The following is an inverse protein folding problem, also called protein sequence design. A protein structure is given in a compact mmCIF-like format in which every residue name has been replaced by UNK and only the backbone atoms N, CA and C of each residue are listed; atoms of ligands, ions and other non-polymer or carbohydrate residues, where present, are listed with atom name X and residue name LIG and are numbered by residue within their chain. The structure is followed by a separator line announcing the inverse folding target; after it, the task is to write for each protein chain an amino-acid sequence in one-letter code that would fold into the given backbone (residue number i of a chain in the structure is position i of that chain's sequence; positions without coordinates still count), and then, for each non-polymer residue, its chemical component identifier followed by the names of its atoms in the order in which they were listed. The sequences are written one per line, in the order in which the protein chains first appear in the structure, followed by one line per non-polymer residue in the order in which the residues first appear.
data_IF_515233812198
#
_entry.id   IF_515233812198
#
_cell.length_a   1.000
_cell.length_b   1.000
_cell.length_c   1.000
_cell.angle_alpha   90.00
_cell.angle_beta   90.00
_cell.angle_gamma   90.00
#
_symmetry.space_group_name_H-M   'P 1'
#
loop_
_entity.id
_entity.type
_entity.pdbx_description
1 polymer ?
#
# COMPACT_ATOMS: atom_id res chain seq x y z
N UNK A 1 5.81 -21.63 2.49
CA UNK A 1 6.89 -20.54 1.42
C UNK A 1 6.80 -19.51 2.14
N UNK A 2 7.91 -18.87 2.41
CA UNK A 2 8.23 -17.54 2.42
C UNK A 2 7.14 -16.25 1.52
N UNK A 3 6.62 -15.18 1.78
CA UNK A 3 5.82 -14.30 1.28
C UNK A 3 6.54 -12.64 1.65
N UNK A 4 6.63 -11.94 0.52
CA UNK A 4 7.02 -10.32 0.71
C UNK A 4 5.97 -9.48 0.20
N UNK A 5 4.67 -9.02 1.03
CA UNK A 5 3.86 -8.20 0.14
C UNK A 5 4.37 -6.94 0.62
N UNK A 6 4.18 -5.93 -0.91
CA UNK A 6 4.69 -4.60 -0.72
C UNK A 6 2.99 -3.79 -1.46
N UNK A 7 2.91 -2.74 -0.58
CA UNK A 7 1.02 -2.27 -1.18
C UNK A 7 1.52 -1.18 -1.59
N UNK A 8 2.31 -0.96 -2.32
CA UNK A 8 2.48 0.59 -3.45
C UNK A 8 3.52 1.57 -2.97
N UNK A 9 3.46 2.55 -2.96
CA UNK A 9 4.55 3.48 -3.76
C UNK A 9 6.02 2.89 -3.18
N UNK A 10 6.05 1.89 -4.72
CA UNK A 10 7.52 1.15 -4.54
C UNK A 10 8.78 1.85 -5.23
N UNK A 11 8.65 3.17 -4.92
CA UNK A 11 9.74 4.34 -5.73
C UNK A 11 8.82 6.08 -5.32
N UNK A 12 9.62 7.07 -4.43
CA UNK A 12 9.07 8.16 -4.55
C UNK A 12 8.42 9.08 -5.55
N UNK A 13 8.70 8.49 -6.79
CA UNK A 13 8.10 9.34 -8.29
C UNK A 13 8.51 10.04 -8.11
N UNK A 14 8.53 10.71 -9.52
CA UNK A 14 8.85 12.23 -9.65
C UNK A 14 7.20 13.14 -10.01
N UNK A 15 7.21 14.69 -9.45
CA UNK A 15 6.56 15.36 -9.84
C UNK A 15 5.12 15.35 -8.56
N UNK A 16 4.77 14.77 -7.39
CA UNK A 16 4.04 14.22 -6.95
C UNK A 16 3.59 15.21 -6.45
N UNK A 17 4.17 15.95 -5.99
CA UNK A 17 3.87 16.92 -4.80
C UNK A 17 4.86 18.13 -4.90
N UNK A 18 4.43 19.65 -4.52
CA UNK A 18 5.17 20.61 -4.76
C UNK A 18 6.35 20.55 -4.14
N UNK A 19 7.49 21.09 -4.97
CA UNK A 19 8.83 21.24 -4.02
C UNK A 19 9.56 19.61 -3.87
N UNK A 20 9.39 18.20 -4.39
CA UNK A 20 9.54 17.71 -4.41
C UNK A 20 10.80 16.96 -4.76
N UNK A 21 11.23 17.67 -6.03
CA UNK A 21 12.72 17.86 -6.56
C UNK A 21 13.91 18.46 -5.62
N UNK A 22 13.26 18.55 -4.48
CA UNK A 22 14.47 19.29 -3.71
C UNK A 22 15.17 18.45 -2.62
N UNK A 23 13.50 17.15 -2.36
CA UNK A 23 13.61 16.13 -1.88
C UNK A 23 13.86 14.43 -2.39
N UNK A 24 14.08 14.48 -3.36
CA UNK A 24 14.73 13.73 -4.05
C UNK A 24 16.32 13.37 -4.23
N UNK A 25 16.35 12.17 -3.77
CA UNK A 25 17.77 11.72 -3.67
C UNK A 25 18.37 11.21 -5.49
N UNK A 26 16.89 11.02 -5.99
CA UNK A 26 17.46 9.86 -7.46
C UNK A 26 16.37 10.75 -8.00
N UNK A 27 16.43 11.58 -8.80
CA UNK A 27 15.86 12.10 -9.79
C UNK A 27 15.30 12.05 -10.91
N UNK A 28 15.65 10.71 -11.26
CA UNK A 28 15.04 9.92 -12.35
C UNK A 28 14.11 8.72 -12.24
N UNK A 29 12.83 8.55 -12.86
CA UNK A 29 12.34 7.33 -12.27
C UNK A 29 12.19 6.45 -13.02
N UNK A 30 13.40 5.91 -13.93
CA UNK A 30 13.91 4.92 -14.09
C UNK A 30 15.12 4.17 -13.19
N UNK A 31 15.96 5.43 -12.78
CA UNK A 31 17.05 4.84 -11.80
C UNK A 31 16.45 4.43 -10.57
N UNK A 32 15.01 5.60 -10.15
CA UNK A 32 14.63 4.87 -8.95
C UNK A 32 13.78 3.36 -8.39
N UNK A 33 13.21 2.56 -9.65
CA UNK A 33 12.84 1.34 -10.00
C UNK A 33 14.46 0.53 -9.94
N UNK A 34 15.28 0.84 -10.66
CA UNK A 34 16.54 0.22 -10.70
C UNK A 34 17.13 -0.04 -9.61
N UNK A 35 17.27 0.66 -8.71
CA UNK A 35 17.56 0.57 -7.44
C UNK A 35 16.61 -0.25 -6.25
N UNK A 36 15.40 0.30 -6.68
CA UNK A 36 14.47 -0.73 -6.48
C UNK A 36 14.58 -2.34 -6.45
N UNK A 37 14.47 -2.95 -7.36
CA UNK A 37 15.25 -3.71 -8.42
C UNK A 37 16.66 -4.34 -7.66
N UNK A 38 17.41 -3.53 -7.56
CA UNK A 38 18.31 -4.04 -6.46
C UNK A 38 18.24 -4.48 -5.38
N UNK A 39 17.87 -3.45 -4.49
CA UNK A 39 17.04 -3.99 -3.16
C UNK A 39 16.30 -5.55 -3.06
N UNK A 40 15.50 -5.26 -3.96
CA UNK A 40 14.58 -6.36 -3.93
C UNK A 40 15.64 -8.38 -4.66
N UNK A 41 16.81 -7.66 -5.63
CA UNK A 41 17.87 -8.93 -5.68
C UNK A 41 18.37 -9.20 -4.58
N UNK A 42 18.46 -8.56 -3.48
CA UNK A 42 19.21 -8.76 -2.02
C UNK A 42 18.41 -9.82 -1.38
N UNK A 43 16.88 -9.73 -1.62
CA UNK A 43 16.39 -10.84 -0.42
C UNK A 43 17.06 -11.60 -1.20
N UNK A 44 16.12 -12.64 -0.06
CA UNK A 44 16.39 -14.50 -0.52
C UNK A 44 15.52 -14.89 -1.39
N UNK A 45 15.87 -15.47 -2.62
CA UNK A 45 15.17 -16.53 -3.88
C UNK A 45 14.00 -17.29 -3.36
N UNK A 46 14.02 -17.69 -2.41
CA UNK A 46 12.96 -18.71 -1.93
C UNK A 46 12.08 -17.89 -1.30
N UNK A 47 11.92 -16.51 -0.84
CA UNK A 47 11.29 -15.63 -0.94
C UNK A 47 10.25 -15.63 -2.48
N UNK A 48 8.94 -15.07 -1.93
CA UNK A 48 8.11 -14.91 -3.54
C UNK A 48 7.62 -13.58 -3.10
N UNK A 49 8.16 -12.20 -3.45
CA UNK A 49 7.71 -11.09 -3.58
C UNK A 49 6.51 -10.62 -4.19
N UNK A 50 5.55 -10.13 -3.93
CA UNK A 50 4.33 -9.27 -4.45
C UNK A 50 4.19 -8.16 -4.25
N UNK A 51 3.96 -7.13 -5.07
CA UNK A 51 3.93 -5.76 -5.33
C UNK A 51 2.94 -5.58 -6.16
N UNK A 52 2.28 -4.24 -5.57
CA UNK A 52 1.14 -3.40 -6.33
C UNK A 52 2.15 -1.79 -6.18
N UNK A 53 1.53 -1.26 -7.26
CA UNK A 53 1.10 -0.05 -7.15
C UNK A 53 0.89 1.04 -6.13
N UNK A 54 1.30 2.15 -5.98
CA UNK A 54 0.49 3.15 -5.07
C UNK A 54 0.26 4.61 -6.06
N UNK A 55 0.28 5.47 -5.40
CA UNK A 55 0.34 7.24 -5.99
C UNK A 55 1.53 7.51 -6.29
N UNK A 56 2.44 6.91 -6.12
CA UNK A 56 3.67 7.46 -6.30
C UNK A 56 4.29 6.95 -7.35
N UNK A 57 3.72 5.57 -7.75
CA UNK A 57 4.29 4.97 -8.98
C UNK A 57 3.96 5.51 -10.41
N UNK A 58 4.61 4.81 -11.44
CA UNK A 58 4.81 5.00 -13.19
C UNK A 58 3.31 4.62 -13.34
N UNK A 59 2.32 4.62 -12.90
CA UNK A 59 0.98 4.03 -13.37
C UNK A 59 -0.33 5.46 -13.32
N UNK A 60 -1.48 4.96 -13.71
CA UNK A 60 -2.14 6.26 -13.45
C UNK A 60 -2.43 6.25 -12.23
N UNK A 61 -3.28 7.64 -12.44
CA UNK A 61 -3.23 8.23 -10.68
C UNK A 61 -4.68 7.37 -10.28
N UNK A 62 -5.49 7.42 -11.17
CA UNK A 62 -6.96 6.88 -10.79
C UNK A 62 -6.84 5.48 -10.33
N UNK A 63 -7.63 4.77 -9.65
CA UNK A 63 -7.80 3.65 -8.98
C UNK A 63 -8.84 3.12 -10.05
N UNK A 64 -8.54 1.72 -9.81
CA UNK A 64 -7.93 1.09 -9.62
C UNK A 64 -6.65 0.89 -10.50
N UNK A 65 -5.40 0.97 -10.07
CA UNK A 65 -4.57 0.97 -11.19
C UNK A 65 -3.53 -0.20 -11.80
N UNK A 66 -3.41 -0.12 -12.66
CA UNK A 66 -2.80 -1.49 -12.93
C UNK A 66 -1.63 -1.80 -12.76
N UNK A 67 -0.74 -3.04 -13.11
CA UNK A 67 0.49 -3.25 -12.52
C UNK A 67 1.65 -2.50 -13.14
N UNK A 68 2.53 -1.94 -12.27
CA UNK A 68 4.13 -1.34 -13.58
C UNK A 68 4.16 -1.84 -14.48
N UNK A 69 4.42 -0.75 -15.91
CA UNK A 69 4.48 -1.51 -16.54
C UNK A 69 6.05 -2.31 -16.76
N UNK A 70 6.26 -3.11 -18.04
CA UNK A 70 7.85 -3.55 -18.40
C UNK A 70 8.75 -3.15 -18.35
N UNK A 71 8.62 -1.78 -18.95
CA UNK A 71 9.34 -1.26 -19.39
C UNK A 71 10.35 -0.35 -18.02
N UNK A 72 9.87 -0.67 -16.98
CA UNK A 72 10.50 -0.03 -15.30
C UNK A 72 11.17 -1.06 -14.94
N UNK A 73 10.89 -2.46 -15.09
CA UNK A 73 10.79 -3.65 -14.78
C UNK A 73 11.61 -4.88 -15.05
N UNK A 74 12.75 -4.04 -16.20
CA UNK A 74 13.19 -5.39 -16.58
C UNK A 74 14.74 -5.71 -15.78
N UNK A 75 14.83 -5.02 -14.49
CA UNK A 75 15.59 -5.43 -13.65
C UNK A 75 15.08 -6.60 -12.39
N UNK A 76 13.81 -6.19 -12.77
CA UNK A 76 13.12 -7.13 -11.07
C UNK A 76 13.69 -8.51 -11.32
N UNK A 77 13.79 -9.70 -10.10
CA UNK A 77 14.08 -10.23 -9.74
C UNK A 77 13.31 -11.38 -10.06
N UNK A 78 12.96 -12.72 -10.65
CA UNK A 78 12.52 -13.94 -11.41
C UNK A 78 11.72 -14.22 -10.00
N UNK A 79 11.52 -13.88 -8.78
CA UNK A 79 10.98 -14.51 -8.14
C UNK A 79 9.74 -12.94 -7.30
N UNK A 80 9.50 -11.86 -8.05
CA UNK A 80 8.92 -10.79 -8.19
C UNK A 80 7.73 -10.97 -9.01
N UNK A 81 6.47 -10.63 -8.82
CA UNK A 81 5.12 -10.39 -9.15
C UNK A 81 4.53 -9.11 -8.81
N UNK A 82 4.87 -8.53 -10.07
CA UNK A 82 3.90 -7.36 -9.92
C UNK A 82 2.37 -7.60 -10.77
N UNK A 83 1.76 -6.86 -9.28
CA UNK A 83 0.01 -7.17 -9.45
C UNK A 83 -0.56 -5.34 -9.76
N UNK A 84 -2.16 -5.61 -9.90
CA UNK A 84 -2.61 -4.42 -9.62
C UNK A 84 -3.35 -3.82 -8.43
N UNK A 85 -3.47 -2.56 -8.15
CA UNK A 85 -3.99 -2.17 -7.04
C UNK A 85 -5.60 -1.28 -7.25
N UNK A 86 -6.23 -2.20 -6.50
CA UNK A 86 -6.39 -3.41 -5.35
C UNK A 86 -6.03 -4.94 -5.79
N UNK A 87 -5.67 -5.76 -5.33
CA UNK A 87 -5.26 -7.18 -5.84
C UNK A 87 -5.95 -8.18 -4.76
N UNK A 88 -6.61 -8.96 -4.86
CA UNK A 88 -6.91 -10.45 -4.01
C UNK A 88 -6.13 -11.93 -4.73
N UNK A 89 -5.08 -11.31 -3.60
CA UNK A 89 -3.97 -12.73 -3.29
C UNK A 89 -4.66 -14.00 -3.12
N UNK A 90 -4.64 -15.13 -3.26
CA UNK A 90 -4.44 -16.61 -2.49
C UNK A 90 -2.99 -16.71 -1.72
N UNK A 91 -2.80 -16.59 -0.69
CA UNK A 91 -1.79 -17.59 0.08
C UNK A 91 -1.72 -18.56 0.67
N UNK A 92 -1.46 -19.47 0.19
CA UNK A 92 -1.82 -21.18 0.73
C UNK A 92 -2.94 -21.17 1.40
N UNK A 93 -4.36 -20.93 0.96
CA UNK A 93 -5.90 -20.51 1.28
C UNK A 93 -5.91 -19.17 2.10
N UNK A 94 -5.19 -18.95 2.01
CA UNK A 94 -5.11 -17.35 2.80
C UNK A 94 -5.46 -16.41 1.83
N UNK A 95 -7.04 -15.58 1.82
CA UNK A 95 -6.81 -14.70 1.05
C UNK A 95 -6.36 -13.11 1.58
N UNK A 96 -5.77 -12.44 0.81
CA UNK A 96 -4.83 -10.85 0.66
C UNK A 96 -5.38 -9.85 0.29
N UNK A 97 -6.36 -9.23 0.45
CA UNK A 97 -6.91 -8.14 -0.58
C UNK A 97 -5.66 -7.05 0.20
N UNK A 98 -5.00 -6.80 -0.81
CA UNK A 98 -4.14 -5.82 -1.07
C UNK A 98 -4.78 -4.78 -1.80
N UNK A 99 -4.57 -3.63 -1.06
CA UNK A 99 -4.84 -1.89 -1.68
C UNK A 99 -4.09 -0.94 -0.71
N UNK A 100 -3.41 0.12 -1.97
CA UNK A 100 -2.74 0.62 -1.32
C UNK A 100 -3.30 1.75 0.01
N UNK A 101 -3.99 2.27 -0.19
CA UNK A 101 -4.85 3.28 0.69
C UNK A 101 -5.41 4.17 0.44
N UNK A 102 -5.23 4.96 -1.00
CA UNK A 102 -5.12 6.66 -1.26
C UNK A 102 -6.41 7.03 -0.51
N UNK A 103 -8.47 5.99 -0.22
CA UNK A 103 -9.06 7.03 -0.16
C UNK A 103 -8.93 6.69 1.44
N UNK A 104 -7.96 6.69 1.86
CA UNK A 104 -8.03 7.11 3.72
C UNK A 104 -7.98 8.09 3.81
N UNK A 105 -7.59 9.06 2.76
CA UNK A 105 -7.65 10.62 2.92
C UNK A 105 -8.99 10.92 3.07
N UNK A 106 -9.48 10.50 1.75
CA UNK A 106 -11.39 11.15 1.69
C UNK A 106 -12.04 10.42 2.99
N UNK A 107 -12.21 9.13 3.43
CA UNK A 107 -12.42 8.57 4.64
C UNK A 107 -12.41 9.52 5.88
N UNK A 108 -10.95 10.18 6.46
CA UNK A 108 -11.12 10.78 7.09
C UNK A 108 -11.75 11.76 7.31
N UNK A 109 -11.77 12.71 6.40
CA UNK A 109 -12.53 13.96 6.28
C UNK A 109 -13.80 14.23 6.29
N UNK A 110 -14.60 12.17 6.06
CA UNK A 110 -15.96 12.00 6.25
C UNK A 110 -16.29 11.29 7.39
N UNK A 111 -15.73 10.73 8.34
CA UNK A 111 -15.90 10.09 9.14
C UNK A 111 -15.81 10.72 10.26
N UNK A 112 -16.83 11.22 10.90
CA UNK A 112 -16.65 11.31 12.28
C UNK A 112 -15.53 10.73 13.56
N UNK A 113 -14.86 11.48 13.95
CA UNK A 113 -13.22 11.34 14.55
C UNK A 113 -12.51 10.07 14.35
N UNK A 114 -12.58 9.94 12.72
CA UNK A 114 -11.32 9.25 12.55
C UNK A 114 -10.12 10.31 12.13
N UNK A 115 -8.87 9.55 12.02
CA UNK A 115 -7.97 10.08 12.30
C UNK A 115 -6.49 9.76 11.26
N UNK A 116 -5.20 10.05 10.79
CA UNK A 116 -4.42 8.90 10.24
C UNK A 116 -3.76 8.61 11.04
N UNK A 117 -3.66 8.56 12.84
CA UNK A 117 -3.55 8.09 14.25
C UNK A 117 -4.02 6.27 14.41
N UNK A 118 -5.30 6.71 13.95
CA UNK A 118 -5.69 5.05 13.93
C UNK A 118 -6.61 5.07 12.15
N UNK A 119 -5.52 4.24 11.79
CA UNK A 119 -5.61 3.60 10.27
C UNK A 119 -6.46 2.77 10.56
N UNK A 120 -6.59 1.26 11.43
CA UNK A 120 -7.32 0.18 10.96
C UNK A 120 -8.57 0.84 11.43
N UNK A 121 -9.37 2.35 12.07
CA UNK A 121 -10.84 2.59 12.72
C UNK A 121 -11.57 2.44 10.77
N UNK A 122 -10.61 3.14 10.27
CA UNK A 122 -10.76 3.36 8.64
C UNK A 122 -10.65 2.37 7.59
N UNK A 123 -9.66 0.67 8.06
CA UNK A 123 -10.57 -0.10 7.33
C UNK A 123 -11.25 -1.27 7.71
N UNK A 124 -11.53 -0.97 8.65
CA UNK A 124 -13.11 -1.12 9.65
C UNK A 124 -14.29 -1.15 8.49
N UNK A 125 -14.16 0.62 8.57
CA UNK A 125 -15.35 1.32 7.90
C UNK A 125 -15.47 0.50 6.27
N UNK A 126 -14.06 0.98 5.89
CA UNK A 126 -14.39 0.00 4.17
C UNK A 126 -14.89 -1.53 4.16
N UNK A 127 -14.32 -2.38 5.52
CA UNK A 127 -15.02 -3.76 5.49
C UNK A 127 -16.66 -3.77 5.62
N UNK A 128 -16.98 -2.67 6.84
CA UNK A 128 -18.39 -2.40 6.95
C UNK A 128 -19.11 -2.11 5.66
N UNK A 129 -18.45 -1.10 4.71
CA UNK A 129 -19.12 -0.94 3.74
C UNK A 129 -18.74 -1.93 2.06
N UNK A 130 -17.94 -2.82 2.83
CA UNK A 130 -17.32 -3.75 0.90
C UNK A 130 -17.17 -3.30 0.15
N UNK A 131 -16.41 -1.80 0.44
CA UNK A 131 -15.83 -0.96 -0.52
C UNK A 131 -14.65 -0.22 -0.16
N UNK A 132 -13.82 -0.55 -1.13
CA UNK A 132 -12.20 -0.02 -0.60
C UNK A 132 -11.96 2.02 -0.26
N UNK A 133 -12.50 2.41 -1.71
CA UNK A 133 -12.75 3.58 -1.94
C UNK A 133 -14.49 4.05 -2.05
N UNK A 134 -15.02 4.60 -0.65
CA UNK A 134 -16.90 5.03 -0.98
C UNK A 134 -16.44 6.55 -1.50
N UNK A 135 -15.85 7.47 -1.01
CA UNK A 135 -15.88 8.90 -1.40
C UNK A 135 -15.77 8.82 -2.95
N UNK A 136 -16.71 9.34 -3.91
CA UNK A 136 -16.63 10.11 -5.45
C UNK A 136 -16.35 12.17 -5.10
N UNK A 137 -15.45 12.19 -6.16
CA UNK A 137 -15.05 13.53 -6.43
C UNK A 137 -14.24 14.08 -5.72
N UNK A 138 -13.52 13.53 -4.19
CA UNK A 138 -12.48 14.16 -3.86
C UNK A 138 -10.99 13.41 -4.31
N UNK A 139 -10.39 13.86 -3.23
CA UNK A 139 -8.84 13.75 -3.32
C UNK A 139 -8.28 12.20 -4.13
N UNK A 140 -8.92 11.26 -3.82
CA UNK A 140 -8.70 9.98 -4.56
C UNK A 140 -9.59 10.21 -5.88
N UNK A 141 -8.69 10.30 -6.95
CA UNK A 141 -9.42 9.53 -8.19
C UNK A 141 -9.60 8.67 -8.80
N UNK A 142 -11.13 8.28 -9.10
CA UNK A 142 -11.56 6.73 -9.14
C UNK A 142 -11.62 6.71 -10.96
N UNK A 143 -11.01 5.61 -11.56
CA UNK A 143 -10.78 5.54 -12.79
C UNK A 143 -12.27 5.43 -13.41
N UNK A 144 -13.32 5.69 -14.19
CA UNK A 144 -14.66 5.50 -15.10
C UNK A 144 -14.15 3.99 -15.83
N UNK A 145 -14.96 3.14 -14.87
CA UNK A 145 -14.70 1.82 -15.59
C UNK A 145 -16.04 1.13 -15.41
N UNK A 146 -16.22 0.00 -16.15
CA UNK A 146 -17.46 -0.65 -16.53
C UNK A 146 -18.01 -1.54 -15.06
N UNK A 147 -16.89 -2.02 -14.43
CA UNK A 147 -17.35 -2.95 -13.27
C UNK A 147 -15.91 -1.92 -12.01
N UNK A 148 -17.08 -1.96 -10.97
CA UNK A 148 -16.05 -1.51 -9.78
C UNK A 148 -15.20 -2.34 -9.68
N UNK A 149 -14.16 -2.27 -9.40
CA UNK A 149 -13.16 -3.13 -9.42
C UNK A 149 -12.62 -2.57 -7.12
N UNK A 150 -12.91 -2.09 -6.68
CA UNK A 150 -12.60 -1.43 -5.90
C UNK A 150 -13.90 -2.29 -4.30
N UNK A 151 -14.73 -2.64 -5.19
CA UNK A 151 -15.51 -3.76 -4.19
C UNK A 151 -14.84 -4.70 -3.77
N UNK A 152 -15.19 -4.91 -2.73
CA UNK A 152 -14.54 -6.17 -1.51
C UNK A 152 -15.56 -6.99 -1.19
N UNK A 153 -15.34 -7.92 -3.06
CA UNK A 153 -16.03 -9.77 -2.64
C UNK A 153 -15.05 -10.33 -3.78
N UNK A 154 -14.80 -11.43 -3.37
CA UNK A 154 -15.23 -12.28 -1.50
C UNK A 154 -14.19 -11.37 -0.61
N UNK A 155 -14.90 -11.73 0.46
CA UNK A 155 -14.38 -11.07 1.77
C UNK A 155 -12.64 -11.47 1.82
N UNK A 156 -12.17 -10.89 2.31
CA UNK A 156 -10.60 -11.35 2.89
C UNK A 156 -10.14 -12.02 4.34
N UNK A 157 -9.37 -12.82 4.19
CA UNK A 157 -8.70 -13.27 5.77
C UNK A 157 -8.07 -11.87 6.03
N UNK A 158 -7.15 -11.30 5.16
CA UNK A 158 -6.67 -9.79 4.97
C UNK A 158 -6.73 -8.88 4.80
N UNK A 159 -6.89 -7.84 5.24
CA UNK A 159 -6.85 -6.42 4.61
C UNK A 159 -5.15 -6.13 4.68
N UNK A 160 -4.75 -5.91 3.73
CA UNK A 160 -3.72 -5.19 3.83
C UNK A 160 -3.39 -3.63 2.63
N UNK A 161 -2.83 -2.68 3.70
CA UNK A 161 -3.07 -0.79 2.84
C UNK A 161 -1.45 -0.59 3.60
N UNK A 162 -1.40 0.41 3.43
CA UNK A 162 -0.16 1.64 3.35
C UNK A 162 -0.70 2.86 3.28
N UNK A 163 -0.25 4.02 2.28
CA UNK A 163 -0.14 5.04 2.11
C UNK A 163 -0.16 6.58 3.14
N UNK A 164 -0.72 6.23 4.47
CA UNK A 164 -0.62 7.17 5.34
C UNK A 164 0.70 6.67 6.30
N UNK A 165 0.80 6.43 5.77
CA UNK A 165 2.78 6.15 6.85
C UNK A 165 2.81 5.72 8.27
N UNK A 166 1.74 5.06 8.93
CA UNK A 166 1.25 5.05 10.10
C UNK A 166 0.69 3.30 10.23
N UNK A 167 1.96 2.94 10.95
CA UNK A 167 1.10 1.57 11.66
C UNK A 167 -0.54 1.35 12.46
N UNK A 168 -1.05 0.55 11.54
CA UNK A 168 -1.82 0.39 12.10
C UNK A 168 -2.94 -0.91 12.08
N UNK A 169 -2.96 -1.90 12.97
CA UNK A 169 -3.88 -2.99 13.45
C UNK A 169 -5.86 -2.97 13.27
N UNK A 170 -6.23 -3.48 13.12
CA UNK A 170 -7.90 -4.33 13.45
C UNK A 170 -8.12 -5.43 12.94
N UNK A 171 -9.14 -6.13 13.99
CA UNK A 171 -9.61 -7.28 13.43
C UNK A 171 -11.04 -7.03 13.27
N UNK A 172 -11.89 -7.14 12.45
CA UNK A 172 -13.22 -7.03 11.99
C UNK A 172 -14.20 -8.27 11.51
N UNK A 173 -14.91 -8.70 12.65
CA UNK A 173 -15.40 -9.85 12.43
C UNK A 173 -14.63 -10.89 11.62
N UNK A 174 -13.32 -11.42 12.11
CA UNK A 174 -12.52 -12.41 11.89
C UNK A 174 -11.80 -11.58 10.96
N UNK A 175 -11.75 -11.00 9.93
CA UNK A 175 -10.63 -10.18 8.71
C UNK A 175 -9.78 -9.13 9.81
N UNK A 176 -8.32 -9.88 9.20
CA UNK A 176 -7.24 -8.62 9.84
C UNK A 176 -6.82 -7.69 8.93
N UNK A 177 -7.05 -6.38 10.01
CA UNK A 177 -6.55 -5.64 8.30
C UNK A 177 -5.10 -4.72 9.10
N UNK A 178 -4.24 -4.53 8.55
CA UNK A 178 -3.25 -4.15 8.51
C UNK A 178 -2.52 -3.22 7.50
N UNK A 179 -2.54 -2.19 8.50
CA UNK A 179 -1.60 -0.94 8.01
C UNK A 179 -0.24 -0.43 8.16
N UNK A 180 0.55 -0.98 6.81
CA UNK A 180 2.01 -1.69 7.41
C UNK A 180 3.02 0.22 7.74
N UNK A 181 2.31 0.64 7.70
CA UNK A 181 3.62 2.01 8.03
C UNK A 181 4.18 2.47 6.89
N UNK A 182 5.37 2.79 6.81
CA UNK A 182 6.37 3.25 5.74
C UNK A 182 7.87 2.54 5.88
N UNK A 183 8.65 3.25 5.23
CA UNK A 183 9.99 3.03 5.17
C UNK A 183 10.68 4.70 4.71
N UNK A 184 9.67 5.23 4.98
CA UNK A 184 10.28 6.82 4.53
C UNK A 184 10.17 7.65 5.91
N UNK A 185 11.23 8.40 6.49
CA UNK A 185 11.23 9.02 7.47
C UNK A 185 10.32 10.57 7.34
N UNK A 186 9.51 10.78 8.54
CA UNK A 186 8.80 12.57 8.72
C UNK A 186 9.26 13.62 7.36
N UNK A 187 8.39 13.76 6.17
CA UNK A 187 8.62 14.38 5.00
C UNK A 187 8.34 15.95 5.95
N UNK A 188 8.96 17.29 4.87
CA UNK A 188 8.40 18.43 5.33
C UNK A 188 6.93 18.77 4.86
N UNK A 189 6.45 18.14 4.58
CA UNK A 189 4.92 18.10 3.77
C UNK A 189 3.99 17.60 5.21
N UNK A 190 4.20 16.17 5.97
CA UNK A 190 4.34 15.77 6.90
C UNK A 190 3.88 16.58 8.28
N UNK A 191 5.47 17.37 8.16
CA UNK A 191 5.30 18.04 9.30
C UNK A 191 4.57 19.57 9.38
N UNK A 192 3.90 19.49 8.23
CA UNK A 192 2.99 21.24 7.98
C UNK A 192 2.15 20.64 8.50
N UNK A 193 1.35 19.10 8.60
CA UNK A 193 0.39 18.44 8.10
C UNK A 193 -0.40 17.70 9.52
N UNK A 194 0.92 18.03 10.40
CA UNK A 194 1.05 17.50 11.96
C UNK A 194 0.94 15.62 11.95
N UNK A 195 1.85 15.20 10.67
CA UNK A 195 1.69 13.35 10.39
C UNK A 195 2.53 12.76 11.10
N UNK A 196 2.49 12.10 12.17
CA UNK A 196 3.75 11.30 12.80
C UNK A 196 3.70 9.78 12.40
N UNK A 197 4.68 9.78 10.95
CA UNK A 197 4.64 8.17 10.23
C UNK A 197 5.56 7.37 11.69
N UNK A 198 5.25 6.16 11.46
CA UNK A 198 6.27 5.18 11.86
C UNK A 198 7.30 4.27 10.90
N UNK A 199 8.29 4.81 10.80
CA UNK A 199 8.98 4.69 9.78
C UNK A 199 9.62 2.75 10.27
N UNK A 200 10.31 2.12 9.49
CA UNK A 200 11.74 1.45 9.55
C UNK A 200 10.15 -0.31 11.06
N UNK A 201 9.42 -0.03 10.58
CA UNK A 201 8.32 -1.51 10.79
C UNK A 201 7.79 -2.33 9.61
N UNK A 202 8.22 -3.52 9.88
CA UNK A 202 6.96 -4.60 9.18
C UNK A 202 6.36 -5.77 9.92
N UNK A 203 5.33 -5.90 9.01
CA UNK A 203 4.43 -6.42 9.60
C UNK A 203 4.91 -8.08 9.23
N UNK A 204 5.22 -9.41 10.54
CA UNK A 204 4.82 -10.87 10.44
C UNK A 204 3.91 -11.55 10.50
N UNK A 205 2.89 -12.01 9.61
CA UNK A 205 1.57 -12.65 10.24
C UNK A 205 2.00 -14.05 9.70
N UNK A 206 1.76 -14.96 10.52
CA UNK A 206 1.67 -16.51 10.40
C UNK A 206 0.40 -16.54 9.79
N UNK A 207 0.68 -17.50 8.64
CA UNK A 207 -0.95 -17.88 7.80
C UNK A 207 -2.07 -18.67 8.18
N UNK A 208 -1.26 -19.48 9.51
CA UNK A 208 -2.24 -20.37 9.52
C UNK A 208 -3.25 -19.44 10.85
N UNK A 209 -2.34 -19.06 11.57
CA UNK A 209 -2.80 -18.45 12.73
C UNK A 209 -3.45 -16.92 12.94
N UNK A 210 -3.11 -16.54 11.93
CA UNK A 210 -3.03 -14.73 11.10
C UNK A 210 -3.00 -14.18 12.37
N UNK A 211 -2.04 -14.64 13.14
CA UNK A 211 -1.48 -13.72 14.02
C UNK A 211 -0.43 -12.57 14.10
N UNK A 212 -0.54 -11.36 13.56
CA UNK A 212 0.48 -10.15 13.45
C UNK A 212 1.45 -10.15 14.06
N UNK A 213 2.60 -9.87 14.31
CA UNK A 213 3.75 -9.38 15.22
C UNK A 213 4.15 -8.60 14.42
N UNK A 214 4.65 -7.32 15.15
CA UNK A 214 5.46 -5.95 14.12
C UNK A 214 6.80 -6.14 14.60
N UNK A 215 7.70 -6.17 13.55
CA UNK A 215 9.18 -5.98 13.73
C UNK A 215 9.60 -4.70 13.71
N UNK A 216 10.20 -3.79 14.71
CA UNK A 216 11.08 -2.70 14.59
C UNK A 216 12.33 -2.63 14.13
N UNK A 217 12.73 -1.84 13.50
CA UNK A 217 13.81 -1.56 12.88
C UNK A 217 14.26 -0.08 12.80
N UNK A 218 13.99 0.78 13.85
CA UNK A 218 13.89 2.11 13.41
C UNK A 218 15.23 2.81 15.14
#
# INVERSE_FOLDING_TARGET
AGYLLIAGDLVDGIGIYPGQENELTIKNIYEQYDVFAEMLRDLPSRVRIVAAPGNHDVVRMAEPQPAIPPEFTGRFPANCTLVENPCLLNLQGVRVLMYHGRSIDDMIGLIPGASYERPGEIMEEMLKRRLLASPYGMRTPIAAMKTDRLVIDPLPEILLTGHVHICGITRYRGVLGVNTGTWQSQTAFQKQMNIHPTPARAFVIDLQTLQPEVMDFS
#
